data_IF_425418178874
#
_entry.id   IF_425418178874
#
_cell.length_a   1.000
_cell.length_b   1.000
_cell.length_c   1.000
_cell.angle_alpha   90.00
_cell.angle_beta   90.00
_cell.angle_gamma   90.00
#
_symmetry.space_group_name_H-M   'P 1'
#
loop_
_entity.id
_entity.type
_entity.pdbx_description
1 polymer ?
#
# COMPACT_ATOMS: atom_id res chain seq x y z
N UNK A 1 -24.80 0.42 3.64
CA UNK A 1 -24.01 -0.73 2.40
C UNK A 1 -23.02 0.23 2.67
N UNK A 2 -22.11 0.84 3.29
CA UNK A 2 -20.55 1.35 3.51
C UNK A 2 -20.22 1.27 2.28
N UNK A 3 -20.15 2.77 1.02
CA UNK A 3 -19.85 2.48 -0.48
C UNK A 3 -18.49 2.52 -0.16
N UNK A 4 -17.39 1.44 -0.71
CA UNK A 4 -16.01 1.35 -1.12
C UNK A 4 -15.15 1.91 -1.62
N UNK A 5 -16.11 2.83 -2.82
CA UNK A 5 -15.51 3.66 -3.72
C UNK A 5 -14.96 4.74 -3.05
N UNK A 6 -15.25 5.28 -1.98
CA UNK A 6 -14.96 6.46 -1.09
C UNK A 6 -14.04 6.19 -0.29
N UNK A 7 -13.03 5.19 -0.16
CA UNK A 7 -11.85 4.86 0.73
C UNK A 7 -10.80 4.76 -0.05
N UNK A 8 -9.51 5.42 -0.03
CA UNK A 8 -8.54 5.39 -0.89
C UNK A 8 -7.62 4.48 -0.06
N UNK A 9 -7.31 4.21 1.11
CA UNK A 9 -6.22 3.71 1.24
C UNK A 9 -6.20 2.68 2.40
N UNK A 10 -5.36 1.44 1.83
CA UNK A 10 -5.44 0.35 2.79
C UNK A 10 -4.20 0.53 3.75
N UNK A 11 -4.52 -0.41 4.88
CA UNK A 11 -3.52 -0.17 5.53
C UNK A 11 -3.85 -2.16 6.20
N UNK A 12 -2.89 -2.75 6.95
CA UNK A 12 -2.83 -3.68 7.95
C UNK A 12 -1.61 -4.20 8.64
N UNK A 13 -2.22 -4.04 10.16
CA UNK A 13 -1.25 -4.28 11.14
C UNK A 13 -1.06 -5.11 12.10
N UNK A 14 -0.43 -6.06 12.93
CA UNK A 14 -1.08 -6.78 14.09
C UNK A 14 0.08 -6.59 14.74
N UNK A 15 1.40 -5.75 14.37
CA UNK A 15 2.87 -5.59 14.98
C UNK A 15 2.50 -3.71 15.72
N UNK A 16 2.29 -3.11 16.66
CA UNK A 16 2.61 -2.17 16.84
C UNK A 16 3.76 -1.35 17.01
N UNK A 17 4.44 -1.34 16.35
CA UNK A 17 5.56 -0.01 16.42
C UNK A 17 4.97 1.12 16.56
N UNK A 18 6.09 1.63 17.59
CA UNK A 18 5.66 3.39 18.17
C UNK A 18 6.13 4.08 16.95
N UNK A 19 6.59 4.17 16.40
CA UNK A 19 7.30 5.16 15.19
C UNK A 19 6.33 5.22 14.17
N UNK A 20 6.62 4.04 13.30
CA UNK A 20 5.33 3.53 12.51
C UNK A 20 4.06 3.91 12.73
N UNK A 21 3.82 4.00 13.58
CA UNK A 21 1.83 3.96 13.57
C UNK A 21 1.76 5.41 13.79
N UNK A 22 2.92 6.36 14.66
CA UNK A 22 2.87 7.59 14.39
C UNK A 22 2.87 8.18 13.06
N UNK A 23 3.82 7.45 12.52
CA UNK A 23 3.28 7.89 10.86
C UNK A 23 2.49 7.43 10.00
N UNK A 24 2.11 6.49 10.09
CA UNK A 24 0.97 5.68 9.85
C UNK A 24 -0.39 7.04 9.96
N UNK A 25 -0.84 7.30 11.49
CA UNK A 25 -1.73 7.96 12.05
C UNK A 25 -1.36 9.52 11.55
N UNK A 26 -0.58 10.05 11.04
CA UNK A 26 -0.23 11.25 10.93
C UNK A 26 -0.55 11.46 9.33
N UNK A 27 -0.24 10.35 8.88
CA UNK A 27 -0.88 10.57 7.25
C UNK A 27 -2.27 10.02 7.50
N UNK A 28 -3.09 8.61 7.55
CA UNK A 28 -3.73 8.85 7.52
C UNK A 28 -5.25 9.23 8.31
N UNK A 29 -5.14 10.11 9.05
CA UNK A 29 -5.87 11.00 9.58
C UNK A 29 -6.58 12.00 8.67
N UNK A 30 -5.76 12.09 7.59
CA UNK A 30 -5.77 13.18 6.57
C UNK A 30 -6.68 12.32 5.16
N UNK A 31 -6.82 11.08 4.41
CA UNK A 31 -6.92 10.13 4.01
C UNK A 31 -8.37 9.49 4.42
N UNK A 32 -9.16 9.25 3.41
CA UNK A 32 -10.07 8.23 3.26
C UNK A 32 -9.09 6.88 3.22
N UNK A 33 -9.06 6.06 4.62
CA UNK A 33 -8.57 4.52 4.88
C UNK A 33 -9.53 3.30 5.45
N UNK A 34 -9.14 1.98 5.23
CA UNK A 34 -9.60 1.06 5.74
C UNK A 34 -7.96 0.67 6.50
N UNK A 35 -8.07 0.74 8.39
CA UNK A 35 -6.93 0.32 8.65
C UNK A 35 -7.83 -1.02 9.29
N UNK A 36 -6.55 -2.22 9.27
CA UNK A 36 -7.01 -3.23 9.42
C UNK A 36 -5.87 -4.39 10.20
N UNK A 37 -6.40 -5.05 11.13
CA UNK A 37 -5.51 -5.79 12.40
C UNK A 37 -5.71 -5.29 13.35
N UNK A 38 -4.21 -5.26 14.35
CA UNK A 38 -4.15 -4.91 15.98
C UNK A 38 -4.36 -3.45 15.85
N UNK A 39 -3.57 -2.58 15.40
CA UNK A 39 -2.99 -1.53 15.30
C UNK A 39 -3.68 -0.53 14.08
N UNK A 40 -4.00 0.75 14.87
CA UNK A 40 -5.06 2.17 14.55
C UNK A 40 -5.97 0.98 13.91
N UNK A 41 -7.00 0.31 14.19
CA UNK A 41 -7.62 -0.42 13.51
C UNK A 41 -9.11 0.71 13.54
N UNK A 42 -9.50 0.75 12.56
CA UNK A 42 -11.23 1.33 12.06
C UNK A 42 -12.38 0.86 11.61
N UNK A 43 -12.16 -0.62 10.79
CA UNK A 43 -13.53 -1.62 10.47
C UNK A 43 -13.64 -2.25 11.62
N UNK A 44 -13.79 -2.19 12.68
CA UNK A 44 -14.13 -3.44 13.90
C UNK A 44 -14.10 -4.16 13.92
N UNK A 45 -12.87 -4.96 14.16
CA UNK A 45 -11.95 -5.71 13.92
C UNK A 45 -10.86 -7.00 13.14
N UNK A 46 -10.06 -7.38 13.94
CA UNK A 46 -8.96 -7.91 13.08
C UNK A 46 -9.10 -8.86 12.12
N UNK A 47 -10.29 -9.44 11.94
CA UNK A 47 -11.05 -10.46 10.79
C UNK A 47 -11.97 -9.82 9.75
N UNK A 48 -12.02 -8.16 10.08
CA UNK A 48 -13.78 -7.91 8.89
C UNK A 48 -12.81 -8.21 8.05
N UNK A 49 -11.79 -8.15 7.32
CA UNK A 49 -11.45 -8.27 5.94
C UNK A 49 -12.07 -8.89 4.88
N UNK A 50 -12.38 -10.73 6.01
CA UNK A 50 -12.79 -11.36 5.65
C UNK A 50 -14.67 -11.13 5.26
N UNK A 51 -15.55 -10.66 6.30
CA UNK A 51 -17.08 -10.64 5.89
C UNK A 51 -17.14 -9.33 4.99
N UNK A 52 -15.65 -8.21 4.75
CA UNK A 52 -15.79 -6.74 3.68
C UNK A 52 -16.10 -7.34 2.55
N UNK A 53 -14.77 -8.62 2.48
CA UNK A 53 -14.57 -9.26 1.01
C UNK A 53 -14.66 -10.85 0.82
N UNK A 54 -16.09 -11.19 0.84
CA UNK A 54 -16.37 -12.79 1.38
C UNK A 54 -15.97 -13.33 -0.05
N UNK A 55 -15.57 -12.47 -1.16
CA UNK A 55 -14.92 -13.47 -2.52
C UNK A 55 -13.94 -13.66 -2.71
N UNK A 56 -12.65 -12.98 -1.50
CA UNK A 56 -11.45 -13.33 -1.29
C UNK A 56 -10.98 -14.57 -0.20
N UNK A 57 -11.89 -15.20 -0.28
CA UNK A 57 -12.08 -16.46 0.58
C UNK A 57 -11.28 -17.58 -0.60
N UNK A 58 -10.22 -17.87 -0.41
CA UNK A 58 -9.52 -19.14 -1.03
C UNK A 58 -10.40 -19.98 -1.22
N UNK A 59 -10.67 -20.87 0.09
CA UNK A 59 -10.94 -21.77 0.55
C UNK A 59 -12.23 -21.80 1.33
N UNK A 60 -13.60 -22.16 1.45
CA UNK A 60 -14.61 -21.87 2.39
C UNK A 60 -14.81 -23.43 3.60
N UNK A 61 -14.01 -23.95 2.69
CA UNK A 61 -13.81 -25.26 4.00
C UNK A 61 -12.46 -25.26 5.26
N UNK A 62 -12.32 -24.41 4.75
CA UNK A 62 -10.55 -23.66 5.88
C UNK A 62 -11.08 -22.68 6.88
N UNK A 63 -10.41 -22.42 8.03
CA UNK A 63 -10.53 -21.28 8.88
C UNK A 63 -9.57 -20.51 7.96
N UNK A 64 -9.98 -19.40 7.90
CA UNK A 64 -9.33 -17.99 6.86
C UNK A 64 -8.08 -17.78 7.59
N UNK A 65 -7.27 -18.15 6.81
CA UNK A 65 -5.50 -17.54 7.69
C UNK A 65 -5.68 -15.96 7.24
N UNK A 66 -5.26 -14.72 8.01
CA UNK A 66 -5.09 -14.02 7.66
C UNK A 66 -4.35 -13.00 6.66
N UNK A 67 -3.21 -14.13 6.23
CA UNK A 67 -2.56 -14.15 5.01
C UNK A 67 -3.20 -14.09 3.63
N UNK A 68 -4.29 -14.70 3.70
CA UNK A 68 -4.88 -15.50 2.06
C UNK A 68 -5.75 -14.56 1.87
N UNK A 69 -6.22 -12.97 1.92
CA UNK A 69 -7.47 -12.26 1.66
C UNK A 69 -6.43 -11.38 1.56
N UNK A 70 -5.04 -11.15 1.94
CA UNK A 70 -4.87 -9.84 1.46
C UNK A 70 -4.56 -9.13 0.78
N UNK A 71 -3.79 -10.16 -0.67
CA UNK A 71 -3.45 -9.18 -2.15
C UNK A 71 -5.22 -9.25 -2.51
N UNK A 72 -6.29 -9.96 -2.64
CA UNK A 72 -7.46 -9.48 -2.89
C UNK A 72 -8.33 -7.94 -1.93
N UNK A 73 -7.98 -8.10 -0.80
CA UNK A 73 -8.64 -6.58 0.10
C UNK A 73 -8.06 -5.59 -0.68
N UNK A 74 -6.47 -5.83 -0.66
CA UNK A 74 -5.85 -4.63 -1.15
C UNK A 74 -6.03 -4.37 -2.48
N UNK A 75 -6.47 -5.10 -3.33
CA UNK A 75 -6.74 -4.98 -5.02
C UNK A 75 -8.16 -3.90 -4.79
N UNK A 76 -9.16 -3.54 -3.84
CA UNK A 76 -10.54 -2.75 -4.01
C UNK A 76 -9.75 -1.37 -3.37
N UNK A 77 -8.50 -1.24 -3.25
CA UNK A 77 -8.26 0.06 -2.80
C UNK A 77 -6.91 0.86 -4.26
N UNK A 78 -6.71 2.15 -4.06
CA UNK A 78 -6.19 2.29 -5.05
C UNK A 78 -4.63 2.61 -4.61
N UNK A 79 -4.47 3.03 -3.45
CA UNK A 79 -3.31 2.74 -2.26
C UNK A 79 -3.14 1.95 -0.86
N UNK A 80 -2.00 1.19 -0.79
CA UNK A 80 -2.25 0.48 0.47
C UNK A 80 -0.48 1.44 0.94
N UNK A 81 -1.18 1.51 2.01
CA UNK A 81 0.27 1.95 2.87
C UNK A 81 1.51 1.11 3.41
N UNK A 82 2.36 0.46 2.55
CA UNK A 82 3.46 -0.36 2.76
C UNK A 82 4.35 0.50 3.25
N UNK A 83 4.38 0.47 5.00
CA UNK A 83 5.41 0.92 6.24
C UNK A 83 6.27 -0.43 6.82
N UNK A 84 7.57 0.25 6.32
CA UNK A 84 8.16 -1.02 7.20
C UNK A 84 8.64 -0.40 8.84
N UNK A 85 9.19 -1.38 9.19
CA UNK A 85 9.21 -1.81 10.82
C UNK A 85 10.45 -0.81 11.08
N UNK A 86 11.31 -0.47 10.64
CA UNK A 86 12.25 0.13 10.54
C UNK A 86 12.89 1.09 9.59
N UNK A 87 13.36 2.15 9.37
CA UNK A 87 14.42 2.75 8.19
C UNK A 87 15.31 2.05 8.13
N UNK A 88 15.60 1.39 7.74
CA UNK A 88 16.95 0.75 6.87
C UNK A 88 17.74 -0.46 5.66
N UNK A 89 19.21 0.57 5.34
CA UNK A 89 18.99 -0.07 3.86
C UNK A 89 18.68 -1.72 3.39
N UNK A 90 18.71 -1.69 2.47
CA UNK A 90 17.54 -3.27 1.86
C UNK A 90 16.71 -3.89 2.42
N UNK A 91 16.24 -3.39 3.55
CA UNK A 91 15.04 -3.93 4.53
C UNK A 91 13.80 -3.68 4.12
N UNK A 92 13.12 -4.06 2.48
CA UNK A 92 12.41 -4.46 1.76
C UNK A 92 11.49 -5.88 2.26
N UNK A 93 10.42 -5.90 2.30
CA UNK A 93 9.46 -6.88 3.03
C UNK A 93 8.24 -7.06 2.19
N UNK A 94 7.74 -8.34 2.24
CA UNK A 94 6.61 -8.58 1.52
C UNK A 94 5.43 -7.43 1.31
N UNK A 95 5.66 -6.55 2.81
CA UNK A 95 4.27 -5.15 2.74
C UNK A 95 4.49 -4.68 1.06
N UNK A 96 5.51 -4.36 0.37
CA UNK A 96 5.58 -3.68 -0.50
C UNK A 96 5.40 -4.11 -1.76
N UNK A 97 6.18 -5.38 -2.06
CA UNK A 97 5.57 -6.31 -3.09
C UNK A 97 3.90 -6.89 -2.97
N UNK A 98 3.40 -7.33 -1.90
CA UNK A 98 1.98 -7.31 -1.78
C UNK A 98 0.93 -6.04 -2.19
N UNK A 99 1.36 -5.39 -2.01
CA UNK A 99 0.66 -3.74 -2.72
C UNK A 99 0.93 -4.29 -3.99
N UNK A 100 1.84 -4.20 -4.75
CA UNK A 100 2.42 -4.35 -6.06
C UNK A 100 1.53 -5.15 -6.59
N UNK A 101 1.80 -6.65 -6.07
CA UNK A 101 0.99 -7.26 -6.46
C UNK A 101 -0.67 -7.24 -6.84
N UNK A 102 -1.09 -7.24 -5.70
CA UNK A 102 -2.87 -6.94 -5.82
C UNK A 102 -2.92 -5.34 -7.12
N UNK A 103 -2.03 -4.99 -7.43
CA UNK A 103 -2.72 -4.31 -7.94
C UNK A 103 -2.50 -2.38 -7.67
N UNK A 104 -2.63 -2.40 -6.52
CA UNK A 104 -2.75 -0.88 -5.75
C UNK A 104 -1.33 -0.14 -5.80
N UNK A 105 -1.21 0.92 -6.21
CA UNK A 105 0.03 1.68 -5.66
C UNK A 105 0.70 2.08 -4.72
N UNK A 106 1.71 0.95 -3.98
CA UNK A 106 2.17 1.58 -2.71
C UNK A 106 2.48 2.87 -2.23
N UNK A 107 2.34 3.09 -1.40
CA UNK A 107 2.92 4.67 -0.22
C UNK A 107 3.52 3.74 0.31
N UNK A 108 4.89 4.12 0.32
CA UNK A 108 6.38 3.42 0.76
C UNK A 108 6.99 4.50 1.97
N UNK A 109 7.22 3.75 3.01
CA UNK A 109 8.14 4.40 3.85
C UNK A 109 9.08 2.82 4.99
N UNK A 110 10.53 2.81 4.05
CA UNK A 110 10.92 2.06 4.91
C UNK A 110 12.35 2.48 4.08
N UNK A 111 13.09 1.46 3.33
CA UNK A 111 14.72 1.53 2.83
C UNK A 111 14.75 2.31 1.91
N UNK A 112 16.09 3.33 2.29
CA UNK A 112 16.74 4.65 1.70
C UNK A 112 16.66 4.35 -0.06
N UNK A 113 17.19 3.01 -0.39
CA UNK A 113 17.69 2.48 -1.48
C UNK A 113 16.26 1.45 -1.85
N UNK A 114 15.03 1.84 -1.55
CA UNK A 114 14.10 1.05 -2.16
C UNK A 114 13.94 0.75 -3.65
N UNK A 115 14.68 2.07 -4.75
CA UNK A 115 14.59 1.95 -5.64
C UNK A 115 15.27 0.88 -6.28
N UNK A 116 16.46 0.30 -5.91
CA UNK A 116 17.12 -0.66 -6.10
C UNK A 116 16.07 -2.32 -6.49
N UNK A 117 14.93 -1.87 -5.95
CA UNK A 117 13.61 -3.49 -5.99
C UNK A 117 13.09 -3.47 -6.24
N UNK A 118 12.31 -2.12 -6.53
CA UNK A 118 11.09 -2.14 -7.71
C UNK A 118 11.23 -1.35 -8.91
N UNK A 119 10.38 -1.88 -9.98
CA UNK A 119 10.28 -0.99 -11.17
C UNK A 119 9.97 0.55 -11.32
N UNK A 120 11.03 1.51 -11.67
CA UNK A 120 10.76 2.83 -12.00
C UNK A 120 9.34 3.38 -11.80
N UNK A 121 8.90 4.62 -11.47
CA UNK A 121 7.79 4.53 -11.25
C UNK A 121 6.74 3.66 -10.92
N UNK A 122 6.72 2.82 -9.79
CA UNK A 122 5.94 2.22 -9.39
C UNK A 122 5.57 2.01 -8.15
N UNK A 123 6.01 3.26 -7.41
CA UNK A 123 5.65 3.10 -6.00
C UNK A 123 5.41 4.98 -5.47
N UNK A 124 4.97 5.45 -4.50
CA UNK A 124 4.84 6.48 -3.94
C UNK A 124 5.99 6.47 -2.71
N UNK A 125 6.76 7.13 -3.49
CA UNK A 125 8.24 7.10 -1.57
C UNK A 125 7.53 8.59 -1.13
N UNK A 126 7.27 8.04 -0.07
CA UNK A 126 6.17 9.31 1.19
C UNK A 126 6.86 10.13 1.87
N UNK A 127 9.05 9.63 1.62
CA UNK A 127 9.66 10.03 2.55
C UNK A 127 10.29 11.25 1.15
N UNK A 128 10.31 11.58 0.48
CA UNK A 128 10.18 12.39 -0.37
C UNK A 128 9.41 14.27 -0.56
N UNK A 129 8.24 13.72 0.33
CA UNK A 129 7.16 14.91 0.36
C UNK A 129 7.71 15.87 1.67
N UNK A 130 8.08 16.79 1.64
CA UNK A 130 7.89 17.92 2.58
C UNK A 130 7.21 17.88 3.71
N UNK A 131 5.41 17.22 3.75
CA UNK A 131 4.75 16.93 4.80
C UNK A 131 3.94 16.01 4.52
N UNK A 132 3.08 15.57 5.54
CA UNK A 132 1.90 14.62 5.27
C UNK A 132 0.67 14.98 5.10
N UNK A 133 0.46 16.22 5.12
CA UNK A 133 -0.52 17.12 4.04
C UNK A 133 -0.32 17.61 2.93
N UNK A 134 1.37 17.84 2.70
CA UNK A 134 1.58 17.79 1.20
C UNK A 134 1.37 16.44 0.24
N UNK A 135 2.34 15.27 0.98
CA UNK A 135 1.60 13.81 0.48
C UNK A 135 0.54 13.30 0.35
N UNK A 136 -0.74 13.90 1.76
CA UNK A 136 -2.10 13.79 1.83
C UNK A 136 -3.02 14.05 0.25
N UNK A 137 -2.02 15.70 -0.17
CA UNK A 137 -3.20 16.48 -1.70
C UNK A 137 -2.77 15.60 -2.31
N UNK A 138 -1.25 15.42 -2.69
CA UNK A 138 -0.79 14.66 -3.66
C UNK A 138 -1.81 13.51 -4.18
N UNK A 139 -1.93 12.67 -2.78
CA UNK A 139 -2.76 11.20 -2.95
C UNK A 139 -4.06 11.48 -3.55
N UNK A 140 -4.65 12.68 -2.65
CA UNK A 140 -6.38 13.10 -3.09
C UNK A 140 -6.15 13.67 -4.93
N UNK A 141 -5.59 14.17 -5.51
CA UNK A 141 -5.31 14.91 -7.05
C UNK A 141 -4.89 13.55 -7.62
N UNK A 142 -4.17 12.74 -7.24
CA UNK A 142 -4.00 11.49 -8.11
C UNK A 142 -5.00 10.05 -8.22
N UNK A 143 -5.60 10.49 -7.24
CA UNK A 143 -6.97 9.65 -7.11
C UNK A 143 -7.90 10.07 -7.76
N UNK A 144 -7.68 11.24 -8.19
CA UNK A 144 -8.85 11.92 -8.83
C UNK A 144 -8.24 12.33 -10.73
N UNK A 145 -7.17 11.55 -10.97
CA UNK A 145 -6.70 12.12 -11.76
C UNK A 145 -6.28 10.00 -12.65
N UNK A 146 -7.31 9.55 -13.54
CA UNK A 146 -7.19 8.33 -13.89
C UNK A 146 -5.79 8.23 -14.88
N UNK A 147 -5.08 9.04 -15.30
CA UNK A 147 -3.95 9.15 -16.18
C UNK A 147 -3.00 8.78 -15.41
N UNK A 148 -2.91 9.95 -14.85
CA UNK A 148 -1.48 9.98 -14.25
C UNK A 148 -1.20 8.60 -12.78
N UNK A 149 -2.52 8.04 -12.52
CA UNK A 149 -2.63 7.03 -11.47
C UNK A 149 -2.18 6.18 -12.34
N UNK A 150 -2.64 5.75 -13.92
CA UNK A 150 -2.12 4.66 -14.65
C UNK A 150 -0.94 4.63 -15.01
N UNK A 151 -0.05 5.97 -14.58
CA UNK A 151 1.37 5.52 -15.18
C UNK A 151 1.89 4.95 -13.91
N UNK A 152 1.58 4.69 -12.80
CA UNK A 152 2.50 4.01 -11.87
C UNK A 152 1.85 2.25 -12.00
N UNK A 153 1.58 2.33 -12.85
CA UNK A 153 1.11 0.59 -13.74
C UNK A 153 1.80 0.88 -15.21
N UNK A 154 2.63 1.73 -15.86
CA UNK A 154 3.03 1.75 -17.14
C UNK A 154 4.12 0.32 -17.22
N UNK A 155 5.06 0.37 -15.94
CA UNK A 155 5.86 -0.57 -15.86
C UNK A 155 5.46 -2.39 -15.97
N UNK A 156 4.23 -2.20 -15.95
CA UNK A 156 3.64 -3.70 -16.02
C UNK A 156 3.26 -4.41 -17.61
N UNK A 157 3.23 -3.44 -18.39
CA UNK A 157 3.53 -3.36 -19.85
C UNK A 157 4.79 -3.80 -20.75
N UNK A 158 5.54 -2.76 -19.83
CA UNK A 158 7.09 -4.08 -20.44
C UNK A 158 7.74 -4.99 -19.81
N UNK A 159 7.31 -6.06 -20.57
CA UNK A 159 8.04 -7.38 -20.14
C UNK A 159 9.12 -7.33 -18.92
N UNK A 160 9.36 -7.74 -18.23
CA UNK A 160 10.30 -7.70 -17.05
C UNK A 160 11.69 -7.66 -18.39
N UNK A 161 12.10 -6.84 -18.11
CA UNK A 161 13.82 -7.30 -18.91
C UNK A 161 14.81 -6.50 -17.88
N UNK A 162 15.25 -7.32 -17.27
CA UNK A 162 16.41 -7.15 -16.73
C UNK A 162 16.54 -6.11 -15.53
N UNK A 163 17.96 -5.69 -14.87
CA UNK A 163 17.86 -5.26 -13.77
C UNK A 163 17.93 -3.30 -14.06
N UNK A 164 16.85 -2.59 -13.32
CA UNK A 164 16.22 -1.77 -13.33
C UNK A 164 17.15 -0.20 -13.45
N UNK A 165 18.74 -0.68 -13.32
CA UNK A 165 19.65 0.45 -13.29
C UNK A 165 19.64 0.04 -14.70
N UNK A 166 19.45 1.18 -15.63
CA UNK A 166 19.92 1.41 -17.22
C UNK A 166 19.74 2.48 -17.80
N UNK A 167 19.22 3.60 -16.76
CA UNK A 167 18.55 4.90 -17.82
C UNK A 167 18.58 6.13 -17.24
N UNK A 168 19.68 6.42 -16.28
CA UNK A 168 20.34 7.91 -16.17
C UNK A 168 21.72 7.78 -16.50
N UNK A 169 21.48 8.22 -17.78
CA UNK A 169 22.80 8.80 -19.02
C UNK A 169 22.61 8.25 -20.53
N UNK A 170 22.21 9.72 -20.67
CA UNK A 170 21.57 10.06 -22.33
C UNK A 170 21.50 11.53 -21.94
#
# INVERSE_FOLDING_TARGET
MVDVTDVLVYRSSTRCHLHRNQLAFSLLKLLPHHSFGKCLNNVGGENVALSMYPKCVMNPKQPPIWYDHLHCAMSHYKFVLSTENTKTESYVTEKLFYALDSGAVPLYFGAPNVWDFVPPHSIIDGTKFGSMEELASYIKALANDPVAYAEYHAWRRCGALGNYQLGQLA
#
